data_IF_695381180753
#
_entry.id   IF_695381180753
#
_cell.length_a   1.000
_cell.length_b   1.000
_cell.length_c   1.000
_cell.angle_alpha   90.00
_cell.angle_beta   90.00
_cell.angle_gamma   90.00
#
_symmetry.space_group_name_H-M   'P 1'
#
loop_
_entity.id
_entity.type
_entity.pdbx_description
1 polymer ?
#
# COMPACT_ATOMS: atom_id res chain seq x y z
N UNK A 1 -6.35 -1.49 1.10
CA UNK A 1 -6.01 -1.74 0.06
C UNK A 1 -6.66 -3.03 0.24
N UNK A 2 -7.47 -3.35 -1.19
CA UNK A 2 -7.40 -4.37 -1.11
C UNK A 2 -7.41 -5.79 -2.65
N UNK A 3 -7.63 -6.49 -2.07
CA UNK A 3 -6.82 -7.51 -3.09
C UNK A 3 -8.61 -8.11 -3.74
N UNK A 4 -8.60 -7.93 -5.42
CA UNK A 4 -9.90 -8.34 -5.50
C UNK A 4 -9.54 -9.45 -6.82
N UNK A 5 -10.50 -10.37 -7.00
CA UNK A 5 -10.83 -11.34 -7.77
C UNK A 5 -11.10 -11.04 -8.93
N UNK A 6 -9.92 -11.04 -9.92
CA UNK A 6 -10.22 -10.67 -11.61
C UNK A 6 -11.38 -11.10 -12.14
N UNK A 7 -12.26 -12.58 -11.49
CA UNK A 7 -12.61 -13.29 -12.20
C UNK A 7 -14.29 -12.41 -12.29
N UNK A 8 -14.24 -12.21 -10.94
CA UNK A 8 -16.24 -11.79 -10.64
C UNK A 8 -16.06 -10.61 -9.11
N UNK A 9 -14.83 -10.18 -9.41
CA UNK A 9 -14.66 -8.84 -8.92
C UNK A 9 -14.80 -8.50 -7.74
N UNK A 10 -15.22 -9.61 -6.59
CA UNK A 10 -15.11 -10.15 -5.50
C UNK A 10 -13.75 -8.76 -4.77
N UNK A 11 -13.90 -9.00 -3.62
CA UNK A 11 -12.78 -8.37 -2.60
C UNK A 11 -12.16 -9.86 -1.76
N UNK A 12 -11.93 -10.15 -1.91
CA UNK A 12 -11.16 -11.73 -0.96
C UNK A 12 -10.10 -11.35 -0.21
N UNK A 13 -8.87 -9.91 0.17
CA UNK A 13 -8.49 -9.67 1.18
C UNK A 13 -8.78 -8.53 1.19
N UNK A 14 -8.19 -8.09 2.51
CA UNK A 14 -8.18 -6.67 2.80
C UNK A 14 -7.07 -6.00 4.15
N UNK A 15 -6.12 -5.32 3.36
CA UNK A 15 -4.76 -4.69 4.05
C UNK A 15 -5.16 -3.22 4.50
N UNK A 16 -4.88 -3.04 6.20
CA UNK A 16 -5.12 -1.24 6.60
C UNK A 16 -3.81 -0.84 6.47
N UNK A 17 -3.82 0.00 5.66
CA UNK A 17 -2.18 0.66 5.64
C UNK A 17 -2.63 1.79 6.84
N UNK A 18 -4.03 2.42 7.31
CA UNK A 18 -3.93 3.87 8.21
C UNK A 18 -2.52 3.66 9.29
N UNK A 19 -2.07 2.68 9.66
CA UNK A 19 -0.59 2.79 10.48
C UNK A 19 0.34 3.30 9.75
N UNK A 20 0.78 2.86 8.22
CA UNK A 20 1.75 3.18 7.61
C UNK A 20 1.47 4.97 6.72
N UNK A 21 -0.07 5.21 6.90
CA UNK A 21 -0.27 6.42 6.48
C UNK A 21 0.33 7.35 7.31
N UNK A 22 -0.26 7.34 8.57
CA UNK A 22 0.23 7.74 10.14
C UNK A 22 1.73 7.85 9.56
N UNK A 23 2.27 7.05 9.87
CA UNK A 23 4.01 6.84 9.77
C UNK A 23 4.55 7.90 8.14
N UNK A 24 3.75 7.24 7.42
CA UNK A 24 4.22 8.54 6.18
C UNK A 24 3.89 9.98 6.19
N UNK A 25 2.70 10.46 6.81
CA UNK A 25 2.17 11.93 7.18
C UNK A 25 3.19 12.82 8.18
N UNK A 26 4.16 12.37 8.76
CA UNK A 26 4.82 12.74 9.69
C UNK A 26 4.47 14.37 9.99
N UNK A 27 5.33 15.18 9.89
CA UNK A 27 4.97 17.13 9.82
C UNK A 27 4.65 17.41 8.47
N UNK A 28 4.86 16.76 7.30
CA UNK A 28 4.71 17.34 5.85
C UNK A 28 3.09 17.56 5.51
N UNK A 29 2.64 19.21 5.67
CA UNK A 29 1.65 19.30 4.95
C UNK A 29 0.74 18.92 3.84
N UNK A 30 2.32 19.05 2.75
CA UNK A 30 1.72 18.61 1.67
C UNK A 30 1.49 17.07 0.87
N UNK A 31 1.53 15.68 1.90
CA UNK A 31 1.30 15.00 2.00
C UNK A 31 0.06 14.76 1.11
N UNK A 32 -0.48 13.81 0.63
CA UNK A 32 -1.85 13.50 0.16
C UNK A 32 -2.31 12.14 0.61
N UNK A 33 -3.03 11.52 -0.20
CA UNK A 33 -3.62 10.29 -0.38
C UNK A 33 -2.54 9.04 -0.63
N UNK A 34 -2.63 7.76 0.24
CA UNK A 34 -2.12 6.77 -0.52
C UNK A 34 -2.34 6.49 -1.73
N UNK A 35 -1.82 6.18 -2.52
CA UNK A 35 -1.78 5.86 -3.95
C UNK A 35 -0.34 5.72 -4.45
N UNK A 36 -0.30 4.20 -5.52
CA UNK A 36 0.70 3.60 -5.95
C UNK A 36 0.72 2.63 -5.20
N UNK A 37 0.81 1.48 -5.75
CA UNK A 37 1.09 -0.32 -5.18
C UNK A 37 2.00 -0.53 -6.37
N UNK A 38 3.11 -1.25 -6.06
CA UNK A 38 3.73 -2.39 -7.17
C UNK A 38 4.20 -3.96 -6.34
N UNK A 39 4.06 -4.44 -7.24
CA UNK A 39 4.32 -5.96 -6.57
C UNK A 39 5.45 -6.83 -7.31
N UNK A 40 6.01 -7.27 -6.48
CA UNK A 40 7.41 -7.67 -6.58
C UNK A 40 7.31 -9.35 -6.86
N UNK A 41 7.26 -10.07 -8.32
CA UNK A 41 6.85 -11.85 -8.02
C UNK A 41 7.96 -12.09 -7.76
N UNK A 42 9.30 -11.63 -7.68
CA UNK A 42 10.26 -12.54 -7.20
C UNK A 42 10.51 -12.84 -5.45
N UNK A 43 9.92 -11.75 -5.13
CA UNK A 43 10.18 -11.88 -3.80
C UNK A 43 9.08 -12.22 -2.88
N UNK A 44 7.68 -11.65 -4.02
CA UNK A 44 6.50 -11.52 -3.10
C UNK A 44 6.08 -10.70 -2.40
N UNK A 45 7.02 -9.50 -2.09
CA UNK A 45 6.57 -7.83 -1.66
C UNK A 45 5.54 -7.26 -2.05
N UNK A 46 5.15 -6.32 -1.65
CA UNK A 46 4.58 -5.19 -2.04
C UNK A 46 5.17 -4.22 -1.46
N UNK A 47 4.98 -3.26 -2.76
CA UNK A 47 5.43 -1.55 -2.50
C UNK A 47 4.68 -0.92 -2.41
N UNK A 48 4.42 -0.17 -1.65
CA UNK A 48 3.49 1.10 -1.65
C UNK A 48 3.74 2.24 -1.30
N UNK A 49 3.25 3.33 -1.71
CA UNK A 49 3.35 4.87 -1.81
C UNK A 49 2.25 5.55 -1.96
N UNK A 50 2.65 6.76 -1.83
CA UNK A 50 1.65 7.91 -2.06
C UNK A 50 1.56 9.22 -2.73
N UNK A 51 0.73 9.94 -3.16
CA UNK A 51 1.01 11.23 -3.48
C UNK A 51 1.84 12.24 -2.52
N UNK A 52 2.85 12.69 -2.84
CA UNK A 52 3.99 13.52 -2.04
C UNK A 52 4.78 12.90 -1.11
N UNK A 53 4.85 11.82 -1.09
CA UNK A 53 5.30 10.90 -0.14
C UNK A 53 6.62 10.77 0.01
N UNK A 54 7.63 11.06 0.91
CA UNK A 54 9.14 10.79 0.72
C UNK A 54 9.79 9.68 0.75
N UNK A 55 8.27 8.52 0.92
CA UNK A 55 9.07 7.09 1.03
C UNK A 55 8.52 6.57 0.51
N UNK A 56 8.80 5.16 -0.24
CA UNK A 56 8.03 4.03 -1.00
C UNK A 56 8.40 3.15 0.61
N UNK A 57 7.79 2.49 0.98
CA UNK A 57 7.87 1.13 2.34
C UNK A 57 7.55 0.21 1.24
N UNK A 58 8.52 -1.02 1.47
CA UNK A 58 8.14 -2.24 1.13
C UNK A 58 7.52 -3.21 2.59
N UNK A 59 6.62 -4.02 2.10
CA UNK A 59 5.86 -4.55 2.77
C UNK A 59 5.89 -6.31 2.84
N UNK A 60 6.31 -6.76 3.37
CA UNK A 60 6.19 -8.39 3.46
C UNK A 60 5.01 -9.23 3.99
N UNK A 61 4.23 -9.56 3.09
CA UNK A 61 3.00 -10.22 3.52
C UNK A 61 3.02 -11.42 3.76
N UNK A 62 2.64 -11.72 5.24
CA UNK A 62 2.37 -12.71 6.21
C UNK A 62 0.87 -13.47 5.83
N UNK A 63 1.34 -14.86 5.28
CA UNK A 63 0.21 -15.64 4.91
C UNK A 63 -0.31 -16.86 5.98
#
# INVERSE_FOLDING_TARGET
MVKIDPKNGHVIGLLDLTPLQTIAYGNNPEIDVTNGIAYDSITGNIFVTGKMWSKIYELEILD
#
